data_IF_721358218306
#
_entry.id   IF_721358218306
#
_cell.length_a   1.000
_cell.length_b   1.000
_cell.length_c   1.000
_cell.angle_alpha   90.00
_cell.angle_beta   90.00
_cell.angle_gamma   90.00
#
_symmetry.space_group_name_H-M   'P 1'
#
loop_
_entity.id
_entity.type
_entity.pdbx_description
1 polymer ?
#
# COMPACT_ATOMS: atom_id res chain seq x y z
N UNK A 1 3.00 33.68 33.63
CA UNK A 1 1.99 32.69 33.39
C UNK A 1 2.42 32.09 31.82
N UNK A 2 2.40 32.85 31.09
CA UNK A 2 2.78 32.82 29.22
C UNK A 2 3.60 31.52 29.33
N UNK A 3 4.80 31.36 29.66
CA UNK A 3 6.08 30.78 29.79
C UNK A 3 6.28 29.31 30.32
N UNK A 4 5.10 29.05 31.47
CA UNK A 4 4.81 27.90 31.85
C UNK A 4 3.74 27.35 30.50
N UNK A 5 3.07 27.60 29.92
CA UNK A 5 1.86 27.40 29.18
C UNK A 5 2.66 26.56 28.19
N UNK A 6 3.79 27.54 27.79
CA UNK A 6 4.82 27.50 26.51
C UNK A 6 5.52 26.30 26.65
N UNK A 7 6.11 26.17 27.80
CA UNK A 7 6.68 24.78 28.34
C UNK A 7 5.94 23.37 28.52
N UNK A 8 4.56 23.57 28.75
CA UNK A 8 3.66 22.39 28.88
C UNK A 8 3.58 22.23 27.38
N UNK A 9 3.14 23.18 26.70
CA UNK A 9 2.81 22.74 25.02
C UNK A 9 3.74 22.02 24.58
N UNK A 10 5.33 22.56 24.84
CA UNK A 10 6.28 22.05 24.18
C UNK A 10 6.26 20.29 24.68
N UNK A 11 5.92 20.00 26.03
CA UNK A 11 6.30 18.76 26.69
C UNK A 11 5.39 18.19 26.22
N UNK A 12 3.75 18.48 25.97
CA UNK A 12 2.38 17.88 25.27
C UNK A 12 3.14 17.41 24.01
N UNK A 13 3.58 18.30 23.17
CA UNK A 13 4.15 17.41 21.52
C UNK A 13 4.73 16.95 22.21
N UNK A 14 6.16 16.75 22.29
CA UNK A 14 7.15 15.83 22.74
C UNK A 14 6.69 14.66 23.31
N UNK A 15 6.03 14.58 24.12
CA UNK A 15 4.77 13.18 24.70
C UNK A 15 4.42 12.70 23.89
N UNK A 16 3.53 13.49 22.71
CA UNK A 16 2.57 12.38 21.49
C UNK A 16 3.62 12.05 20.46
N UNK A 17 4.46 12.71 20.39
CA UNK A 17 5.88 11.83 19.42
C UNK A 17 6.64 10.84 20.12
N UNK A 18 6.21 10.30 21.09
CA UNK A 18 6.53 9.01 21.77
C UNK A 18 6.32 7.78 20.91
N UNK A 19 7.83 7.67 20.88
CA UNK A 19 8.52 6.31 19.49
C UNK A 19 7.59 5.12 20.31
N UNK A 20 7.07 4.36 19.86
CA UNK A 20 6.71 3.20 20.26
C UNK A 20 7.32 2.64 20.46
N UNK A 21 7.72 2.31 21.71
CA UNK A 21 9.19 1.25 21.91
C UNK A 21 9.09 -0.05 21.87
N UNK A 22 7.41 -0.56 22.04
CA UNK A 22 7.05 -2.12 21.95
C UNK A 22 6.76 -2.03 20.63
N UNK A 23 7.92 -3.73 19.98
CA UNK A 23 7.46 -4.50 18.92
C UNK A 23 5.68 -4.92 19.21
N UNK A 24 4.88 -4.87 18.15
CA UNK A 24 3.67 -4.99 18.03
C UNK A 24 3.82 -6.11 16.62
N UNK A 25 2.85 -7.05 16.83
CA UNK A 25 2.30 -8.21 15.99
C UNK A 25 2.20 -7.41 14.30
N UNK A 26 2.41 -7.42 13.51
CA UNK A 26 1.88 -7.20 12.27
C UNK A 26 1.05 -8.32 11.59
N UNK A 27 -0.11 -7.68 11.04
CA UNK A 27 -1.26 -8.84 10.18
C UNK A 27 -0.91 -9.19 9.28
N UNK A 28 -0.83 -10.43 8.43
CA UNK A 28 -0.90 -9.83 6.84
C UNK A 28 -1.83 -9.34 6.31
N UNK A 29 -1.17 -8.60 5.12
CA UNK A 29 -1.66 -7.90 4.24
C UNK A 29 -3.28 -8.17 3.84
N UNK A 30 -3.79 -9.51 3.37
CA UNK A 30 -4.93 -10.21 3.46
C UNK A 30 -5.80 -9.73 4.32
N UNK A 31 -5.81 -9.88 5.57
CA UNK A 31 -6.34 -9.91 6.66
C UNK A 31 -6.99 -8.45 7.92
N UNK A 32 -6.02 -7.16 6.73
CA UNK A 32 -6.79 -6.21 6.92
C UNK A 32 -8.15 -5.71 6.29
N UNK A 33 -9.02 -5.25 6.64
CA UNK A 33 -10.37 -4.81 6.51
C UNK A 33 -10.55 -3.64 5.14
N UNK A 34 -10.56 -3.44 4.23
CA UNK A 34 -10.61 -2.48 2.79
C UNK A 34 -10.42 -1.22 3.23
N UNK A 35 -11.11 -0.45 4.67
CA UNK A 35 -11.45 0.66 5.55
C UNK A 35 -10.25 1.13 6.20
N UNK A 36 -9.47 0.00 5.95
CA UNK A 36 -7.68 0.15 7.13
C UNK A 36 -6.72 0.52 6.25
N UNK A 37 -7.27 0.93 5.06
CA UNK A 37 -6.11 2.57 4.03
C UNK A 37 -7.17 3.28 3.29
N UNK A 38 -6.24 4.21 4.08
CA UNK A 38 -6.32 5.61 3.20
C UNK A 38 -5.95 5.90 1.97
N UNK A 39 -6.86 6.68 1.19
CA UNK A 39 -6.87 7.02 0.20
C UNK A 39 -6.92 8.75 0.01
N UNK A 40 -6.03 9.28 -0.82
CA UNK A 40 -6.77 10.90 -0.58
C UNK A 40 -8.25 11.04 -0.98
N UNK A 41 -8.21 12.47 -0.70
CA UNK A 41 -9.65 12.77 -0.32
C UNK A 41 -10.17 12.94 -1.65
N UNK A 42 -9.95 13.24 -3.01
CA UNK A 42 -10.40 13.52 -4.20
C UNK A 42 -10.88 11.66 -4.57
N UNK A 43 -9.84 10.94 -4.25
CA UNK A 43 -10.18 9.28 -4.31
C UNK A 43 -11.33 8.60 -3.91
N UNK A 44 -12.19 8.36 -4.62
CA UNK A 44 -13.57 7.36 -4.20
C UNK A 44 -13.01 5.96 -3.88
N UNK A 45 -12.40 5.32 -4.98
CA UNK A 45 -11.84 4.00 -5.12
C UNK A 45 -10.54 3.97 -5.68
N UNK A 46 -10.24 2.59 -5.35
CA UNK A 46 -8.88 2.01 -5.64
C UNK A 46 -8.49 0.78 -5.77
N UNK A 47 -8.80 -0.39 -6.78
CA UNK A 47 -8.10 -1.94 -6.79
C UNK A 47 -7.29 -1.95 -7.93
N UNK A 48 -6.14 -2.77 -6.86
CA UNK A 48 -5.03 -3.45 -7.77
C UNK A 48 -5.42 -4.66 -8.19
N UNK A 49 -4.87 -4.97 -9.49
CA UNK A 49 -5.69 -6.11 -10.65
C UNK A 49 -4.45 -6.45 -11.12
N UNK A 50 -4.78 -8.03 -10.90
CA UNK A 50 -3.65 -8.82 -11.50
C UNK A 50 -4.30 -9.69 -12.62
N UNK A 51 -3.10 -9.56 -13.34
CA UNK A 51 -3.60 -10.15 -15.27
C UNK A 51 -2.44 -11.45 -15.56
N UNK A 52 -3.04 -12.32 -15.61
CA UNK A 52 -2.02 -13.57 -16.49
C UNK A 52 -2.17 -12.88 -17.87
N UNK A 53 -1.52 -12.09 -19.11
CA UNK A 53 -0.72 -12.16 -19.67
C UNK A 53 -0.39 -13.37 -20.73
N UNK A 54 -0.72 -13.39 -22.21
CA UNK A 54 -0.63 -13.99 -23.49
C UNK A 54 -0.15 -13.62 -24.78
N UNK A 55 0.48 -14.43 -25.54
CA UNK A 55 0.69 -13.87 -26.98
C UNK A 55 1.77 -12.57 -26.87
N UNK A 56 2.90 -13.05 -26.23
CA UNK A 56 3.69 -11.76 -25.60
C UNK A 56 3.08 -10.07 -25.53
N UNK A 57 2.44 -10.96 -23.88
CA UNK A 57 1.80 -9.41 -23.27
C UNK A 57 0.70 -8.63 -24.43
N UNK A 58 0.23 -8.97 -25.62
CA UNK A 58 -0.66 -8.68 -26.39
C UNK A 58 -2.25 -9.10 -26.01
N UNK A 59 -2.52 -9.99 -25.18
CA UNK A 59 -3.57 -10.21 -24.83
C UNK A 59 -3.18 -10.41 -23.10
N UNK A 60 -4.53 -10.54 -22.19
CA UNK A 60 -4.59 -11.13 -21.09
C UNK A 60 -6.07 -11.67 -20.63
N UNK A 61 -6.15 -12.25 -19.65
CA UNK A 61 -7.64 -13.24 -19.05
C UNK A 61 -8.05 -12.32 -18.23
N UNK A 62 -9.41 -12.59 -17.55
CA UNK A 62 -10.14 -11.61 -16.68
C UNK A 62 -9.08 -11.69 -15.36
N UNK A 63 -8.84 -10.36 -15.00
CA UNK A 63 -7.98 -10.08 -13.64
C UNK A 63 -8.83 -10.67 -12.40
N UNK A 64 -7.72 -10.77 -11.78
CA UNK A 64 -7.60 -11.04 -10.29
C UNK A 64 -7.67 -9.88 -9.49
N UNK A 65 -8.37 -9.74 -9.06
CA UNK A 65 -8.43 -8.14 -7.93
C UNK A 65 -7.79 -8.68 -6.16
N UNK A 66 -6.62 -8.22 -6.62
CA UNK A 66 -5.46 -8.64 -5.35
C UNK A 66 -5.50 -7.27 -4.06
N UNK A 67 -6.47 -6.07 -4.40
CA UNK A 67 -6.06 -5.40 -3.41
C UNK A 67 -7.52 -4.26 -3.61
N UNK A 68 -8.18 -4.17 -2.67
CA UNK A 68 -9.46 -3.35 -2.55
C UNK A 68 -9.56 -2.12 -1.37
N UNK A 69 -9.72 -0.76 -2.32
CA UNK A 69 -9.63 0.07 -1.28
C UNK A 69 -10.62 1.18 -1.42
N UNK A 70 -12.09 1.07 -0.74
CA UNK A 70 -12.99 1.81 -0.98
C UNK A 70 -13.45 2.84 0.21
N UNK A 71 -13.41 4.13 -0.23
CA UNK A 71 -13.82 5.08 0.25
C UNK A 71 -15.58 5.08 0.16
N UNK A 72 -15.34 5.44 -1.01
CA UNK A 72 -17.05 5.16 -1.33
C UNK A 72 -17.41 3.93 -1.80
N UNK A 73 -18.55 3.16 -1.20
CA UNK A 73 -18.91 1.50 -1.75
C UNK A 73 -19.26 2.03 -3.27
N UNK A 74 -19.07 0.89 -4.00
CA UNK A 74 -19.65 0.82 -5.56
C UNK A 74 -21.16 0.87 -4.97
N UNK A 75 -22.12 0.43 -4.44
CA UNK A 75 -23.34 0.96 -4.20
C UNK A 75 -23.75 2.55 -4.19
N UNK A 76 -22.92 3.45 -4.06
CA UNK A 76 -23.18 4.71 -4.05
C UNK A 76 -23.04 5.31 -5.24
N UNK A 77 -22.20 4.50 -5.98
CA UNK A 77 -21.49 5.15 -7.55
C UNK A 77 -22.55 4.87 -8.40
N UNK A 78 -22.48 5.92 -9.63
CA UNK A 78 -23.63 5.53 -10.93
C UNK A 78 -22.94 4.09 -11.21
N UNK A 79 -23.73 3.13 -11.87
CA UNK A 79 -23.62 1.92 -12.10
C UNK A 79 -22.93 1.85 -13.73
N UNK A 80 -23.10 2.81 -14.50
CA UNK A 80 -22.47 2.74 -15.30
C UNK A 80 -20.79 3.65 -15.70
N UNK A 81 -20.72 4.06 -14.79
CA UNK A 81 -19.20 4.45 -14.21
C UNK A 81 -18.77 3.18 -13.62
N UNK A 82 -19.56 2.30 -12.93
CA UNK A 82 -18.89 1.40 -12.37
C UNK A 82 -18.51 0.34 -12.86
N UNK A 83 -19.28 0.12 -14.06
CA UNK A 83 -19.59 -1.09 -15.13
C UNK A 83 -17.78 -0.55 -15.94
N UNK A 84 -17.68 0.57 -16.42
CA UNK A 84 -16.62 1.75 -17.08
C UNK A 84 -15.32 1.34 -16.29
N UNK A 85 -15.18 1.36 -15.15
CA UNK A 85 -14.46 0.94 -13.88
C UNK A 85 -13.81 -0.45 -13.92
N UNK A 86 -14.59 -1.46 -14.04
CA UNK A 86 -14.49 -3.10 -13.83
C UNK A 86 -13.84 -3.37 -15.19
N UNK A 87 -14.26 -2.89 -15.95
CA UNK A 87 -14.02 -3.08 -17.34
C UNK A 87 -12.67 -2.10 -17.83
N UNK A 88 -11.94 -1.58 -17.27
CA UNK A 88 -10.83 -0.81 -17.52
C UNK A 88 -9.97 -1.73 -17.78
N UNK A 89 -9.07 -1.62 -19.26
CA UNK A 89 -8.42 -2.32 -20.10
C UNK A 89 -6.94 -2.19 -19.15
N UNK A 90 -5.99 -3.09 -18.58
CA UNK A 90 -4.27 -3.14 -18.36
C UNK A 90 -3.67 -2.53 -19.18
N UNK A 91 -2.50 -1.57 -18.83
CA UNK A 91 -1.50 -1.32 -19.19
C UNK A 91 -1.09 -2.44 -19.45
N UNK A 92 -0.49 -3.34 -20.66
CA UNK A 92 0.14 -4.62 -20.99
C UNK A 92 1.46 -4.89 -20.95
N UNK A 93 2.45 -3.37 -20.18
CA UNK A 93 3.33 -3.21 -20.39
C UNK A 93 4.16 -4.49 -19.50
N UNK A 94 5.48 -4.43 -19.91
CA UNK A 94 6.79 -5.25 -19.24
C UNK A 94 6.84 -4.60 -18.17
N UNK A 95 7.24 -3.22 -17.82
CA UNK A 95 8.42 -2.42 -17.60
C UNK A 95 7.47 -1.92 -16.15
N UNK A 96 6.08 -2.39 -15.85
CA UNK A 96 5.09 -2.04 -14.85
C UNK A 96 6.09 -3.14 -13.60
N UNK A 97 5.96 -2.42 -12.71
CA UNK A 97 6.79 -2.79 -10.98
C UNK A 97 5.30 -3.03 -9.62
N UNK A 98 4.58 -2.71 -9.83
CA UNK A 98 3.24 -3.04 -8.59
C UNK A 98 3.39 -4.99 -8.55
N UNK A 99 3.98 -5.06 -7.88
CA UNK A 99 3.99 -6.14 -7.10
C UNK A 99 4.15 -7.55 -7.70
N UNK A 100 5.27 -7.14 -8.64
CA UNK A 100 6.00 -7.94 -9.62
C UNK A 100 6.56 -9.33 -8.43
N UNK A 101 6.30 -10.67 -8.58
CA UNK A 101 6.83 -11.45 -7.59
C UNK A 101 7.91 -12.60 -8.93
N UNK A 102 7.47 -12.28 -10.10
CA UNK A 102 8.90 -12.82 -10.72
C UNK A 102 9.34 -12.05 -12.30
N UNK A 103 10.17 -12.40 -12.54
CA UNK A 103 10.75 -11.54 -13.83
C UNK A 103 9.94 -12.98 -15.22
N UNK A 104 9.34 -14.28 -14.87
CA UNK A 104 10.06 -15.12 -15.96
C UNK A 104 7.79 -15.32 -15.89
N UNK A 105 7.38 -14.73 -15.08
CA UNK A 105 5.83 -14.98 -15.29
C UNK A 105 5.37 -13.96 -16.28
N UNK A 106 4.55 -14.08 -16.93
CA UNK A 106 3.57 -13.78 -17.69
C UNK A 106 2.10 -12.94 -17.15
N UNK A 107 2.50 -12.47 -16.03
CA UNK A 107 1.57 -11.65 -14.97
C UNK A 107 2.03 -10.48 -15.23
N UNK A 108 1.01 -8.97 -15.06
CA UNK A 108 1.23 -7.93 -14.91
C UNK A 108 0.17 -7.51 -13.64
N UNK A 109 0.55 -6.26 -12.77
CA UNK A 109 -0.22 -5.65 -12.21
C UNK A 109 -0.62 -4.68 -12.32
N UNK A 110 -1.43 -4.12 -12.13
CA UNK A 110 -2.49 -2.57 -12.58
C UNK A 110 -2.98 -2.28 -11.88
N UNK A 111 -2.83 -0.96 -11.29
CA UNK A 111 -3.70 -0.24 -10.24
C UNK A 111 -5.14 1.01 -10.85
N UNK A 112 -6.15 1.04 -10.53
CA UNK A 112 -7.47 1.47 -11.20
C UNK A 112 -7.54 2.43 -10.17
N UNK A 113 -7.98 3.57 -10.30
CA UNK A 113 -8.67 4.79 -9.36
C UNK A 113 -10.10 5.23 -9.99
N UNK A 114 -11.19 5.72 -9.35
CA UNK A 114 -12.38 6.56 -9.09
C UNK A 114 -12.33 7.60 -8.64
N UNK A 115 -11.87 8.63 -9.12
CA UNK A 115 -12.07 10.05 -8.36
C UNK A 115 -13.27 10.39 -8.31
N UNK A 116 -13.23 11.87 -7.34
CA UNK A 116 -14.73 11.83 -6.96
C UNK A 116 -15.46 12.91 -8.32
N UNK A 117 -14.89 13.43 -8.84
CA UNK A 117 -15.19 13.58 -10.02
C UNK A 117 -16.21 12.44 -11.16
N UNK A 118 -15.74 11.47 -11.01
CA UNK A 118 -16.25 10.06 -11.68
C UNK A 118 -14.98 10.03 -12.81
N UNK A 119 -13.40 10.48 -12.83
CA UNK A 119 -12.59 9.80 -14.02
C UNK A 119 -12.36 8.44 -13.14
N UNK A 120 -11.59 7.71 -14.52
CA UNK A 120 -11.01 6.53 -14.02
C UNK A 120 -9.47 7.01 -14.53
N UNK A 121 -8.45 6.68 -14.19
CA UNK A 121 -7.46 6.65 -14.40
C UNK A 121 -6.50 5.09 -14.57
N UNK A 122 -5.85 4.66 -14.57
CA UNK A 122 -4.87 3.11 -14.69
C UNK A 122 -3.53 3.12 -14.95
N UNK A 123 -3.09 2.88 -13.76
CA UNK A 123 -1.71 2.98 -13.49
C UNK A 123 -0.59 2.03 -12.77
N UNK A 124 0.40 1.64 -13.98
CA UNK A 124 1.16 0.54 -13.84
C UNK A 124 2.46 0.53 -13.06
N UNK A 125 2.70 1.53 -12.18
CA UNK A 125 3.86 1.98 -11.44
C UNK A 125 3.15 2.23 -9.81
N UNK A 126 4.65 1.59 -8.95
CA UNK A 126 4.25 1.58 -7.86
C UNK A 126 4.41 3.11 -7.22
N UNK A 127 4.69 3.83 -7.30
CA UNK A 127 4.93 5.93 -7.22
C UNK A 127 3.79 6.15 -7.21
N UNK A 128 2.90 5.76 -8.17
CA UNK A 128 1.81 5.83 -8.52
C UNK A 128 0.62 5.89 -8.22
N UNK A 129 0.54 4.54 -7.26
CA UNK A 129 -0.10 3.95 -6.54
C UNK A 129 -0.08 4.69 -5.06
N UNK A 130 0.98 4.76 -4.77
CA UNK A 130 1.69 5.25 -3.24
C UNK A 130 0.88 6.93 -3.60
N UNK A 131 1.05 7.76 -4.31
CA UNK A 131 0.92 8.87 -4.99
C UNK A 131 -0.69 8.96 -4.84
N UNK A 132 -1.48 8.21 -4.76
CA UNK A 132 -3.30 8.29 -4.69
C UNK A 132 -3.21 7.48 -3.44
N UNK A 133 -2.46 6.98 -2.44
CA UNK A 133 -2.76 7.42 -1.06
C UNK A 133 -2.49 8.38 -0.11
N UNK A 134 -3.05 8.66 0.94
CA UNK A 134 -2.58 9.54 2.06
C UNK A 134 -1.35 9.05 2.69
N UNK A 135 -0.90 9.61 3.76
CA UNK A 135 -0.01 9.38 4.44
C UNK A 135 -0.09 7.94 4.69
N UNK A 136 1.23 7.46 4.91
CA UNK A 136 1.43 5.95 5.37
C UNK A 136 1.61 6.01 7.11
N UNK A 137 0.70 6.26 7.73
CA UNK A 137 0.12 6.51 9.01
C UNK A 137 -0.27 5.08 10.23
N UNK A 138 -1.22 4.03 8.86
CA UNK A 138 -1.14 2.83 9.90
C UNK A 138 -0.01 1.12 9.46
N UNK A 139 0.03 0.67 10.01
CA UNK A 139 0.21 -0.83 10.00
C UNK A 139 -0.31 -1.45 8.32
N UNK A 140 -1.33 -1.27 8.35
CA UNK A 140 -2.22 -1.42 7.05
C UNK A 140 -1.71 -1.39 6.09
N UNK A 141 -1.41 0.14 5.78
CA UNK A 141 -0.72 0.81 4.56
C UNK A 141 0.65 0.33 4.77
N UNK A 142 1.46 0.44 5.88
CA UNK A 142 2.96 0.14 6.03
C UNK A 142 2.98 -1.45 5.30
N UNK A 143 2.54 -2.22 5.82
CA UNK A 143 2.42 -4.02 5.10
C UNK A 143 1.72 -3.78 3.56
N UNK A 144 1.10 -2.97 3.10
CA UNK A 144 0.98 -2.47 1.60
C UNK A 144 2.09 -1.90 1.12
N UNK A 145 3.13 -1.45 1.57
CA UNK A 145 4.18 -0.79 0.40
C UNK A 145 5.22 -1.89 1.06
N UNK A 146 5.16 -2.65 1.73
CA UNK A 146 6.24 -4.07 1.69
C UNK A 146 5.55 -4.65 0.44
N UNK A 147 4.13 -4.98 0.61
CA UNK A 147 3.89 -6.04 -0.30
C UNK A 147 3.54 -5.14 -2.06
N UNK A 148 4.06 -3.73 -2.49
CA UNK A 148 3.47 -3.21 -3.51
C UNK A 148 4.99 -3.66 -3.99
N UNK A 149 6.37 -3.38 -3.37
CA UNK A 149 7.63 -3.68 -3.87
C UNK A 149 8.14 -5.38 -3.94
N UNK A 150 7.26 -5.91 -3.34
CA UNK A 150 7.27 -7.45 -3.84
C UNK A 150 8.57 -7.97 -2.49
N UNK A 151 8.49 -6.99 -1.05
CA UNK A 151 9.24 -7.76 0.28
C UNK A 151 8.27 -8.38 0.78
N UNK A 152 8.76 -9.65 1.54
CA UNK A 152 8.34 -10.11 2.39
C UNK A 152 7.10 -9.51 3.08
N UNK A 153 5.87 -9.88 3.63
CA UNK A 153 5.30 -9.40 4.92
C UNK A 153 6.11 -9.23 6.32
N UNK A 154 5.70 -8.28 6.99
CA UNK A 154 6.29 -7.97 8.23
C UNK A 154 6.22 -9.36 9.18
N UNK A 155 6.61 -9.68 10.39
CA UNK A 155 5.67 -10.37 11.10
C UNK A 155 6.18 -9.34 12.56
N UNK A 156 6.66 -7.99 13.09
CA UNK A 156 6.22 -7.40 13.67
C UNK A 156 7.11 -5.37 12.98
N UNK A 157 6.38 -4.57 13.91
CA UNK A 157 6.45 -3.13 13.48
C UNK A 157 6.25 -2.50 14.80
N UNK A 158 7.26 -1.20 14.86
CA UNK A 158 6.63 -0.19 15.63
C UNK A 158 7.10 1.20 14.93
N UNK A 159 6.10 2.42 15.55
CA UNK A 159 5.79 3.54 14.68
C UNK A 159 7.35 4.54 16.02
N UNK A 160 7.70 5.07 14.62
CA UNK A 160 8.41 6.26 14.85
C UNK A 160 8.40 7.67 14.21
N UNK A 161 9.10 7.95 14.48
CA UNK A 161 9.39 9.56 13.76
C UNK A 161 9.84 9.13 12.56
N UNK A 162 10.58 8.56 11.77
CA UNK A 162 10.57 8.33 10.46
C UNK A 162 9.74 7.32 9.85
N UNK A 163 9.06 7.23 10.96
CA UNK A 163 7.74 6.02 9.86
C UNK A 163 7.41 4.62 10.71
N UNK A 164 7.52 3.39 9.96
CA UNK A 164 6.88 2.45 10.72
C UNK A 164 8.24 1.43 10.75
N UNK A 165 8.96 1.14 11.70
CA UNK A 165 10.10 0.16 11.75
C UNK A 165 9.61 -0.92 11.51
N UNK A 166 10.04 -1.83 10.81
CA UNK A 166 9.60 -3.38 10.45
C UNK A 166 10.32 -4.57 10.18
N UNK A 167 10.03 -5.74 11.18
CA UNK A 167 10.85 -6.70 10.91
C UNK A 167 10.21 -7.86 10.03
N UNK A 168 10.98 -8.17 8.76
CA UNK A 168 10.56 -9.51 8.22
C UNK A 168 11.87 -10.71 8.88
N UNK A 169 11.07 -11.70 8.66
CA UNK A 169 11.18 -12.99 9.42
C UNK A 169 11.58 -13.81 8.27
N UNK A 170 12.59 -14.46 7.83
CA UNK A 170 13.00 -15.23 6.67
C UNK A 170 13.34 -16.86 7.39
N UNK A 171 12.39 -17.62 7.21
CA UNK A 171 12.11 -19.19 7.42
C UNK A 171 12.85 -19.70 6.67
N UNK A 172 13.34 -19.61 5.69
CA UNK A 172 14.04 -20.23 4.76
C UNK A 172 15.54 -19.73 4.03
N UNK A 173 16.04 -18.63 4.60
CA UNK A 173 17.60 -18.88 4.52
C UNK A 173 18.66 -18.85 5.63
N UNK A 174 19.81 -19.86 4.95
CA UNK A 174 20.85 -19.67 6.40
C UNK A 174 21.91 -18.90 6.14
N UNK A 175 21.84 -18.53 7.37
CA UNK A 175 21.66 -19.64 8.62
C UNK A 175 19.88 -18.98 9.15
N UNK A 176 19.50 -19.62 9.44
CA UNK A 176 17.76 -20.03 9.79
C UNK A 176 17.93 -18.84 10.83
N UNK A 177 16.74 -17.96 10.45
CA UNK A 177 15.81 -17.21 11.72
C UNK A 177 16.99 -15.49 10.92
N UNK A 178 17.61 -15.15 9.75
CA UNK A 178 17.81 -14.33 9.36
C UNK A 178 16.87 -13.01 9.59
N UNK A 179 16.82 -12.05 10.23
CA UNK A 179 15.65 -10.72 10.26
C UNK A 179 16.49 -9.78 8.95
N UNK A 180 15.62 -8.94 8.22
CA UNK A 180 16.03 -7.79 7.89
C UNK A 180 14.98 -6.58 8.69
N UNK A 181 15.37 -5.56 9.20
CA UNK A 181 14.27 -4.62 9.67
C UNK A 181 14.56 -3.61 8.25
N UNK A 182 13.28 -3.10 8.28
CA UNK A 182 12.98 -2.09 7.05
C UNK A 182 12.40 -1.07 7.38
N UNK A 183 12.86 0.45 7.02
CA UNK A 183 12.09 1.42 7.82
C UNK A 183 10.86 1.75 6.52
N UNK A 184 9.98 1.65 6.63
CA UNK A 184 8.35 2.18 5.88
C UNK A 184 8.14 4.09 6.38
N UNK A 185 8.78 4.78 5.29
CA UNK A 185 8.30 6.29 5.55
C UNK A 185 7.00 6.64 5.18
N UNK A 186 6.55 7.94 5.44
CA UNK A 186 5.20 8.51 5.49
C UNK A 186 5.22 8.59 4.27
N UNK A 187 5.38 8.92 3.35
CA UNK A 187 5.72 8.94 1.95
C UNK A 187 5.80 7.91 0.99
N UNK A 188 6.14 6.46 1.94
CA UNK A 188 5.74 4.69 0.81
C UNK A 188 6.92 4.64 0.56
N UNK A 189 8.51 5.32 0.75
CA UNK A 189 9.66 4.49 0.54
C UNK A 189 10.31 3.69 1.39
N UNK A 190 10.79 2.83 0.73
CA UNK A 190 11.34 1.64 2.05
C UNK A 190 13.09 2.02 2.52
N UNK A 191 12.96 1.82 3.30
CA UNK A 191 14.68 1.87 3.62
C UNK A 191 15.30 0.90 4.88
N UNK A 192 16.45 -0.02 4.08
CA UNK A 192 16.68 -1.58 4.87
C UNK A 192 17.79 -0.55 6.23
N UNK A 193 17.77 -1.34 7.21
CA UNK A 193 18.75 -0.50 8.22
C UNK A 193 19.72 -1.66 8.36
#
# INVERSE_FOLDING_TARGET
MQIFKIVLLILLITGLYGKDTKWKSLKRIYQYPTNAFHLKDDIAVMEIRRYSTYDNYKKYNKPTIEMKFYKTPFKLLDSKLVKRFQNSVPNLSKSGNIHRTSKSSAEISNAFIINNSGNILGMNEIVDVIDFMGEIDTPAEAQLILWLYSKREGAKYRKTSKGYEIIIKYYKSYPSGAKSTYVVTPHGRIEEK
#
